data_IF_117692362606
#
_entry.id   IF_117692362606
#
_cell.length_a   1.000
_cell.length_b   1.000
_cell.length_c   1.000
_cell.angle_alpha   90.00
_cell.angle_beta   90.00
_cell.angle_gamma   90.00
#
_symmetry.space_group_name_H-M   'P 1'
#
loop_
_entity.id
_entity.type
_entity.pdbx_description
1 polymer ?
#
# COMPACT_ATOMS: atom_id res chain seq x y z
N UNK A 1 -16.91 -12.40 14.74
CA UNK A 1 -17.73 -10.86 13.78
C UNK A 1 -18.96 -11.87 12.67
N UNK A 2 -18.56 -12.81 12.21
CA UNK A 2 -19.49 -13.33 10.98
C UNK A 2 -20.91 -14.14 11.84
N UNK A 3 -20.63 -14.18 12.92
CA UNK A 3 -22.06 -14.87 13.29
C UNK A 3 -23.07 -13.27 13.53
N UNK A 4 -22.21 -11.95 13.66
CA UNK A 4 -22.79 -10.77 14.33
C UNK A 4 -23.27 -9.97 12.79
N UNK A 5 -23.21 -11.12 11.50
CA UNK A 5 -23.50 -10.07 10.09
C UNK A 5 -22.49 -9.14 9.41
N UNK A 6 -21.79 -9.22 10.33
CA UNK A 6 -20.58 -7.56 10.18
C UNK A 6 -19.64 -8.31 8.51
N UNK A 7 -20.16 -7.65 7.95
CA UNK A 7 -18.70 -7.59 6.80
C UNK A 7 -17.30 -7.77 7.11
N UNK A 8 -16.47 -8.81 6.71
CA UNK A 8 -14.99 -9.27 7.33
C UNK A 8 -14.23 -9.10 6.09
N UNK A 9 -13.33 -7.92 6.28
CA UNK A 9 -12.20 -8.12 5.30
C UNK A 9 -11.11 -8.43 5.75
N UNK A 10 -10.25 -9.49 4.60
CA UNK A 10 -9.04 -9.82 5.38
C UNK A 10 -7.78 -9.32 4.40
N UNK A 11 -7.11 -8.70 5.07
CA UNK A 11 -5.66 -8.27 4.49
C UNK A 11 -4.45 -8.93 4.65
N UNK A 12 -4.03 -9.11 3.61
CA UNK A 12 -2.54 -10.05 3.53
C UNK A 12 -1.39 -8.85 3.49
N UNK A 13 -0.97 -8.57 4.42
CA UNK A 13 0.31 -7.49 4.53
C UNK A 13 1.76 -7.94 3.56
N UNK A 14 2.52 -7.24 3.25
CA UNK A 14 3.88 -7.31 2.82
C UNK A 14 3.95 -8.89 1.48
N UNK A 15 3.22 -8.93 0.39
CA UNK A 15 2.85 -9.24 -0.67
C UNK A 15 4.13 -9.48 -1.48
N UNK A 16 4.80 -8.34 -1.72
CA UNK A 16 6.18 -8.39 -2.57
C UNK A 16 6.84 -9.51 -2.16
N UNK A 17 7.05 -10.28 -0.88
CA UNK A 17 7.99 -10.70 -0.23
C UNK A 17 7.23 -12.41 0.15
N UNK A 18 6.08 -12.45 -0.37
CA UNK A 18 5.60 -14.08 0.27
C UNK A 18 5.62 -14.88 -0.91
N UNK A 19 5.85 -15.98 -0.92
CA UNK A 19 6.26 -16.95 -1.33
C UNK A 19 4.71 -17.72 -2.22
N UNK A 20 4.57 -18.10 -3.56
CA UNK A 20 3.52 -19.09 -3.83
C UNK A 20 2.76 -19.97 -3.31
N UNK A 21 3.74 -21.13 -2.15
CA UNK A 21 2.91 -21.89 -1.79
C UNK A 21 2.55 -21.76 -0.24
N UNK A 22 3.05 -20.29 0.68
CA UNK A 22 2.19 -19.59 1.54
C UNK A 22 1.00 -18.85 0.80
N UNK A 23 0.95 -18.11 -0.08
CA UNK A 23 -0.24 -17.63 -1.16
C UNK A 23 -1.55 -19.34 -0.67
N UNK A 24 -1.20 -19.93 -1.88
CA UNK A 24 -1.99 -21.70 -1.56
C UNK A 24 -2.75 -21.34 -0.38
N UNK A 25 -1.57 -21.86 0.99
CA UNK A 25 -2.20 -22.06 2.52
C UNK A 25 -3.02 -21.10 2.72
N UNK A 26 -3.06 -19.93 2.35
CA UNK A 26 -3.39 -18.63 3.35
C UNK A 26 -4.92 -18.94 2.26
N UNK A 27 -4.82 -18.80 0.78
CA UNK A 27 -6.22 -19.08 -0.06
C UNK A 27 -7.05 -20.20 0.89
N UNK A 28 -6.33 -21.23 0.76
CA UNK A 28 -7.31 -22.78 1.14
C UNK A 28 -7.66 -22.33 2.54
N UNK A 29 -7.11 -21.81 3.42
CA UNK A 29 -7.69 -21.56 4.41
C UNK A 29 -8.76 -20.62 4.70
N UNK A 30 -8.57 -19.82 4.02
CA UNK A 30 -9.85 -18.89 4.11
C UNK A 30 -10.84 -18.81 2.44
N UNK A 31 -10.59 -19.69 2.31
CA UNK A 31 -12.00 -20.47 0.80
C UNK A 31 -13.39 -20.39 1.74
N UNK A 32 -12.94 -21.38 2.69
CA UNK A 32 -14.23 -21.91 3.66
C UNK A 32 -15.05 -20.39 4.70
N UNK A 33 -14.10 -19.49 4.53
CA UNK A 33 -14.55 -18.35 5.85
C UNK A 33 -15.52 -17.17 5.13
N UNK A 34 -16.70 -17.03 4.93
CA UNK A 34 -17.32 -16.28 4.82
C UNK A 34 -16.17 -14.50 4.76
N UNK A 35 -16.20 -14.40 4.09
CA UNK A 35 -15.39 -13.07 4.28
C UNK A 35 -15.90 -12.29 3.04
N UNK A 36 -16.00 -11.07 3.09
CA UNK A 36 -16.32 -10.34 2.14
C UNK A 36 -15.21 -9.96 1.16
N UNK A 37 -14.35 -9.75 1.18
CA UNK A 37 -13.08 -9.79 -0.15
C UNK A 37 -11.42 -9.83 0.79
N UNK A 38 -10.55 -10.61 0.13
CA UNK A 38 -9.75 -10.52 0.19
C UNK A 38 -8.73 -9.69 -0.27
N UNK A 39 -7.86 -8.88 0.61
CA UNK A 39 -7.28 -7.73 0.49
C UNK A 39 -5.62 -8.30 0.53
N UNK A 40 -5.08 -7.80 -0.76
CA UNK A 40 -3.33 -7.36 -0.91
C UNK A 40 -2.83 -6.54 -0.97
N UNK A 41 -1.53 -6.25 -0.04
CA UNK A 41 -1.22 -4.88 0.58
C UNK A 41 0.65 -4.94 -0.05
N UNK A 42 0.89 -3.80 -0.72
CA UNK A 42 2.11 -3.60 -1.18
C UNK A 42 2.38 -2.96 0.11
N UNK A 43 2.84 -3.52 1.08
CA UNK A 43 3.13 -2.77 2.69
C UNK A 43 4.72 -2.13 2.30
N UNK A 44 5.32 -2.84 1.60
CA UNK A 44 6.53 -1.92 1.20
C UNK A 44 6.76 -1.29 -0.04
N UNK A 45 5.70 -0.85 -0.52
CA UNK A 45 5.41 0.24 -1.98
C UNK A 45 6.54 -0.32 -2.73
N UNK A 46 6.82 -1.47 -2.96
CA UNK A 46 8.13 -2.15 -3.98
C UNK A 46 7.82 -2.60 -5.05
N UNK A 47 6.00 -2.90 -5.24
CA UNK A 47 5.56 -3.29 -6.51
C UNK A 47 5.76 -2.53 -7.86
N UNK A 48 6.75 -2.96 -8.94
CA UNK A 48 6.33 -2.20 -10.13
C UNK A 48 4.56 -2.78 -10.95
N UNK A 49 4.81 -2.11 -11.89
CA UNK A 49 3.20 -3.03 -12.94
C UNK A 49 3.23 -4.27 -12.88
N UNK A 50 4.59 -4.51 -13.55
CA UNK A 50 5.07 -6.11 -13.88
C UNK A 50 5.20 -7.13 -12.85
N UNK A 51 5.49 -6.84 -11.68
CA UNK A 51 5.70 -7.75 -9.95
C UNK A 51 4.26 -8.02 -9.31
N UNK A 52 3.54 -6.50 -9.57
CA UNK A 52 2.34 -6.25 -8.77
C UNK A 52 1.24 -7.66 -9.92
N UNK A 53 1.36 -7.14 -11.04
CA UNK A 53 0.23 -8.35 -12.27
C UNK A 53 1.19 -9.86 -11.65
N UNK A 54 2.25 -9.95 -11.47
CA UNK A 54 2.68 -11.35 -11.29
C UNK A 54 2.07 -11.57 -10.01
N UNK A 55 2.33 -11.21 -8.78
CA UNK A 55 1.46 -11.40 -7.30
C UNK A 55 0.28 -11.70 -7.70
N UNK A 56 -0.90 -10.35 -8.17
CA UNK A 56 -2.41 -10.89 -8.46
C UNK A 56 -2.88 -11.90 -8.87
N UNK A 57 -1.93 -12.64 -10.39
CA UNK A 57 -2.09 -13.72 -11.03
C UNK A 57 -2.15 -14.96 -10.36
N UNK A 58 -1.38 -14.89 -9.09
CA UNK A 58 -0.56 -15.81 -7.91
C UNK A 58 -2.29 -15.75 -6.62
N UNK A 59 -2.75 -14.62 -6.60
CA UNK A 59 -3.57 -14.84 -6.12
C UNK A 59 -5.18 -15.07 -6.18
N UNK A 60 -5.03 -14.71 -7.58
CA UNK A 60 -5.95 -15.14 -8.41
C UNK A 60 -6.59 -16.95 -8.94
N UNK A 61 -5.39 -17.59 -8.84
CA UNK A 61 -4.63 -18.84 -9.24
C UNK A 61 -5.99 -19.80 -7.95
N UNK A 62 -5.73 -19.15 -6.65
CA UNK A 62 -5.74 -19.88 -5.58
C UNK A 62 -7.70 -19.48 -4.89
N UNK A 63 -7.81 -18.20 -5.22
CA UNK A 63 -8.68 -17.55 -4.71
C UNK A 63 -9.69 -17.20 -5.72
N UNK A 64 -11.17 -17.77 -5.21
CA UNK A 64 -12.47 -17.59 -6.02
C UNK A 64 -13.31 -16.31 -5.87
N UNK A 65 -13.09 -15.80 -4.34
CA UNK A 65 -13.74 -14.99 -3.83
C UNK A 65 -13.37 -13.28 -4.43
N UNK A 66 -13.58 -12.36 -3.87
CA UNK A 66 -13.60 -11.31 -4.16
C UNK A 66 -11.78 -10.87 -4.01
N UNK A 67 -11.35 -9.68 -4.61
CA UNK A 67 -9.88 -9.34 -4.19
C UNK A 67 -10.03 -8.02 -4.14
N UNK A 68 -9.37 -7.59 -3.13
CA UNK A 68 -9.03 -6.00 -2.86
C UNK A 68 -7.45 -5.68 -2.87
N UNK A 69 -7.14 -4.06 -3.20
CA UNK A 69 -5.73 -3.92 -3.45
C UNK A 69 -5.59 -2.76 -2.67
N UNK A 70 -4.85 -2.63 -1.54
CA UNK A 70 -4.55 -1.80 -0.32
C UNK A 70 -2.75 -1.36 -1.11
N UNK A 71 -2.75 -0.49 -1.49
CA UNK A 71 -0.81 0.03 -2.35
C UNK A 71 -1.05 1.03 -1.73
N UNK A 72 0.68 1.29 -1.30
CA UNK A 72 1.09 2.38 -0.65
C UNK A 72 1.87 3.00 -2.00
N UNK A 73 1.79 4.14 -1.82
CA UNK A 73 2.64 5.49 -3.11
C UNK A 73 4.42 5.23 -2.67
N UNK A 74 4.89 4.68 -2.23
CA UNK A 74 6.72 4.70 -1.88
C UNK A 74 7.36 4.85 -3.22
N UNK A 75 7.07 4.63 -4.46
CA UNK A 75 7.55 4.53 -5.88
C UNK A 75 6.69 5.31 -6.48
N UNK A 76 5.37 6.25 -6.47
CA UNK A 76 4.34 6.58 -7.01
C UNK A 76 3.72 6.02 -8.36
N UNK A 77 3.92 4.83 -7.40
CA UNK A 77 2.87 3.42 -8.63
C UNK A 77 1.73 3.17 -8.14
N UNK A 78 0.70 3.63 -7.12
CA UNK A 78 -0.43 3.41 -5.98
C UNK A 78 -1.33 3.03 -7.36
N UNK A 79 -1.63 4.68 -7.83
CA UNK A 79 -2.51 4.83 -8.92
C UNK A 79 -2.12 3.83 -9.95
N UNK A 80 -1.44 3.61 -10.54
CA UNK A 80 -0.91 2.87 -11.83
C UNK A 80 -1.15 1.03 -11.58
N UNK A 81 -0.93 0.50 -10.19
CA UNK A 81 -0.93 -0.19 -9.84
C UNK A 81 -2.73 -0.56 -9.74
N UNK A 82 -3.40 0.30 -9.11
CA UNK A 82 -5.04 0.47 -8.84
C UNK A 82 -5.59 0.25 -10.06
N UNK A 83 -4.98 1.16 -10.72
CA UNK A 83 -5.62 0.50 -12.18
C UNK A 83 -5.51 -0.39 -13.05
N UNK A 84 -3.99 -1.33 -12.88
CA UNK A 84 -4.13 -2.33 -13.11
C UNK A 84 -4.77 -3.59 -12.32
N UNK A 85 -5.38 -3.36 -11.43
CA UNK A 85 -5.93 -4.40 -9.87
C UNK A 85 -7.44 -4.37 -11.06
N UNK A 86 -8.13 -2.79 -11.12
CA UNK A 86 -9.03 -3.27 -11.31
C UNK A 86 -9.65 -3.77 -12.88
N UNK A 87 -8.50 -3.71 -13.54
CA UNK A 87 -8.28 -4.23 -14.85
C UNK A 87 -8.34 -5.90 -14.60
N UNK A 88 -7.80 -5.92 -13.77
CA UNK A 88 -7.73 -7.75 -13.68
C UNK A 88 -8.53 -7.98 -12.63
N UNK A 89 -10.03 -7.53 -12.89
CA UNK A 89 -10.72 -7.85 -11.81
C UNK A 89 -11.14 -7.89 -10.33
N UNK A 90 -10.09 -6.84 -9.71
CA UNK A 90 -10.22 -6.67 -8.27
C UNK A 90 -11.61 -5.30 -8.45
N UNK A 91 -12.36 -5.93 -7.29
CA UNK A 91 -13.49 -5.55 -7.01
C UNK A 91 -12.88 -3.88 -5.85
N UNK A 92 -12.63 -4.32 -5.18
CA UNK A 92 -12.34 -3.36 -4.00
C UNK A 92 -10.57 -2.48 -4.08
N UNK A 93 -10.71 -1.26 -4.12
CA UNK A 93 -9.70 -0.24 -4.00
C UNK A 93 -9.56 0.82 -2.77
N UNK A 94 -8.52 0.75 -1.82
CA UNK A 94 -8.16 1.75 -0.61
C UNK A 94 -7.53 2.40 -1.21
N UNK A 95 -8.16 3.95 -1.25
CA UNK A 95 -7.54 4.88 -1.24
C UNK A 95 -8.06 5.61 -0.25
N UNK A 96 -7.28 6.88 0.53
CA UNK A 96 -6.94 8.38 0.83
C UNK A 96 -7.08 9.06 0.80
N UNK A 97 -7.29 10.05 1.53
CA UNK A 97 -7.84 11.63 0.75
C UNK A 97 -6.58 12.40 0.86
N UNK A 98 -5.73 12.95 -0.13
CA UNK A 98 -4.74 13.45 -0.34
C UNK A 98 -3.04 12.22 0.27
N UNK A 99 -3.75 11.09 0.13
CA UNK A 99 -2.92 10.21 -0.01
C UNK A 99 -2.86 9.85 1.56
N UNK A 100 -3.44 10.32 2.49
CA UNK A 100 -2.96 10.30 3.76
C UNK A 100 -2.77 9.08 4.45
N UNK A 101 -1.87 9.08 5.51
CA UNK A 101 -1.28 7.21 5.79
C UNK A 101 0.52 7.28 6.24
N UNK A 102 0.48 6.57 6.67
CA UNK A 102 1.91 6.55 7.10
C UNK A 102 3.32 6.69 6.39
N UNK A 103 4.40 7.73 6.59
CA UNK A 103 5.15 7.36 5.91
C UNK A 103 5.14 8.15 4.17
N UNK A 104 5.13 6.98 3.20
CA UNK A 104 5.17 7.45 2.21
C UNK A 104 3.80 7.64 1.35
N UNK A 105 3.19 7.66 2.68
CA UNK A 105 1.22 7.55 2.48
C UNK A 105 0.44 6.42 1.37
N UNK A 106 -0.07 6.61 1.22
CA UNK A 106 -1.14 5.78 0.39
C UNK A 106 -1.73 6.04 -1.12
N UNK A 107 -2.18 5.59 -1.87
CA UNK A 107 -3.49 5.88 -3.14
C UNK A 107 -4.28 6.86 -2.73
N UNK A 108 -3.88 8.19 -3.35
CA UNK A 108 -5.02 9.14 -3.24
C UNK A 108 -6.21 9.22 -3.52
N UNK A 109 -7.48 9.28 -3.21
CA UNK A 109 -9.02 9.19 -3.35
C UNK A 109 -8.72 10.81 -4.85
N UNK A 110 -8.23 11.27 -4.44
CA UNK A 110 -8.69 12.80 -5.84
C UNK A 110 -7.70 12.04 -6.78
N UNK A 111 -6.64 11.39 -6.70
CA UNK A 111 -6.64 10.36 -8.11
C UNK A 111 -7.43 9.34 -9.08
N UNK A 112 -7.62 8.73 -8.08
CA UNK A 112 -8.72 7.49 -8.57
C UNK A 112 -10.28 8.49 -9.27
N UNK A 113 -10.59 9.06 -8.26
CA UNK A 113 -12.29 9.63 -8.46
C UNK A 113 -11.72 10.77 -10.06
N UNK A 114 -10.61 11.24 -9.86
CA UNK A 114 -10.57 12.02 -11.23
C UNK A 114 -10.74 11.22 -12.59
N UNK A 115 -9.54 9.92 -12.30
CA UNK A 115 -9.66 8.85 -13.52
C UNK A 115 -10.83 8.36 -13.91
N UNK A 116 -11.78 8.07 -13.05
CA UNK A 116 -13.14 7.56 -12.91
C UNK A 116 -13.98 8.55 -13.66
N UNK A 117 -13.83 9.98 -13.86
CA UNK A 117 -14.48 10.80 -13.77
C UNK A 117 -15.55 10.66 -12.99
N UNK A 118 -15.67 10.45 -11.28
CA UNK A 118 -16.91 10.12 -10.67
C UNK A 118 -17.15 11.93 -10.04
N UNK A 119 -18.57 12.26 -9.85
CA UNK A 119 -18.84 13.20 -9.52
C UNK A 119 -18.41 14.08 -8.44
N UNK A 120 -18.02 13.12 -7.45
CA UNK A 120 -17.40 13.30 -5.79
C UNK A 120 -16.01 14.42 -5.85
N UNK A 121 -15.85 14.34 -7.08
CA UNK A 121 -14.38 15.19 -7.19
C UNK A 121 -14.34 16.36 -6.39
N UNK A 122 -15.16 17.26 -6.86
CA UNK A 122 -15.10 18.71 -6.57
C UNK A 122 -15.42 18.74 -4.78
N UNK A 123 -16.27 17.70 -4.16
CA UNK A 123 -16.23 17.97 -2.98
C UNK A 123 -15.16 17.19 -2.00
N UNK A 124 -14.46 16.16 -2.74
CA UNK A 124 -13.34 15.69 -1.89
C UNK A 124 -12.16 16.72 -1.96
N UNK A 125 -12.07 17.43 -3.27
CA UNK A 125 -11.16 18.64 -3.07
C UNK A 125 -11.13 19.49 -2.08
N UNK A 126 -13.10 19.95 -2.45
CA UNK A 126 -12.89 20.86 -0.64
C UNK A 126 -12.53 20.38 0.50
N UNK A 127 -12.68 18.77 0.78
CA UNK A 127 -12.25 18.22 1.71
C UNK A 127 -10.93 18.44 1.91
N UNK A 128 -9.98 17.95 1.22
CA UNK A 128 -8.47 18.18 0.99
C UNK A 128 -8.10 19.78 1.64
N UNK A 129 -8.70 20.30 1.02
CA UNK A 129 -8.61 21.85 1.07
C UNK A 129 -8.48 22.69 2.40
N UNK A 130 -9.63 22.01 3.00
CA UNK A 130 -10.20 22.53 4.13
C UNK A 130 -9.66 21.94 5.63
N UNK A 131 -9.18 20.52 5.23
CA UNK A 131 -8.78 19.54 6.34
C UNK A 131 -7.48 19.03 6.24
N UNK A 132 -7.14 18.15 5.10
CA UNK A 132 -6.41 17.70 4.83
C UNK A 132 -4.89 18.31 4.65
N UNK A 133 -4.63 19.21 3.39
CA UNK A 133 -3.65 20.02 3.30
C UNK A 133 -3.17 20.70 4.74
N UNK A 134 -3.63 21.04 6.13
CA UNK A 134 -3.09 21.43 7.30
C UNK A 134 -2.38 20.33 8.00
N UNK A 135 -3.24 19.07 7.89
CA UNK A 135 -2.93 17.71 8.55
C UNK A 135 -1.70 17.11 7.53
N UNK A 136 -1.22 17.05 6.18
CA UNK A 136 -0.02 16.86 5.26
C UNK A 136 0.94 17.67 6.21
N UNK A 137 0.80 18.70 5.90
CA UNK A 137 1.70 20.12 6.75
C UNK A 137 2.16 19.32 7.71
N UNK A 138 1.65 19.28 8.77
CA UNK A 138 1.72 19.01 10.10
C UNK A 138 2.19 17.54 10.08
N UNK A 139 1.76 16.19 10.04
CA UNK A 139 2.14 15.60 9.81
C UNK A 139 3.45 14.56 8.91
N UNK A 140 3.58 15.44 7.80
CA UNK A 140 4.04 14.88 6.58
C UNK A 140 4.38 14.05 6.07
N UNK A 141 3.54 13.25 5.61
CA UNK A 141 3.45 11.81 5.12
C UNK A 141 3.91 12.26 3.37
N UNK A 142 3.78 11.60 2.47
CA UNK A 142 4.17 11.38 1.78
C UNK A 142 5.49 10.90 1.12
N UNK A 143 5.97 10.31 -0.45
CA UNK A 143 6.65 9.49 -0.51
C UNK A 143 8.50 10.80 -1.26
N UNK A 144 9.42 10.19 -0.67
CA UNK A 144 10.46 11.11 -1.11
C UNK A 144 11.60 9.85 -1.47
N UNK A 145 12.38 10.59 -1.61
CA UNK A 145 14.04 9.88 -2.17
C UNK A 145 14.40 8.56 -0.87
N UNK A 146 14.09 8.44 0.20
CA UNK A 146 14.30 7.46 1.05
C UNK A 146 13.34 6.51 0.88
N UNK A 147 12.07 6.76 0.95
CA UNK A 147 11.03 6.02 0.42
C UNK A 147 11.33 5.24 -0.81
N UNK A 148 11.76 5.93 -1.44
CA UNK A 148 12.01 5.37 -2.89
C UNK A 148 12.94 4.38 -2.73
N UNK A 149 13.97 4.68 -2.07
CA UNK A 149 15.39 3.85 -2.21
C UNK A 149 14.57 2.91 -0.83
N UNK A 150 13.91 2.98 0.07
CA UNK A 150 13.85 1.50 0.84
C UNK A 150 12.65 1.06 -0.11
N UNK A 151 11.72 1.21 -0.87
CA UNK A 151 10.82 0.28 -1.38
C UNK A 151 11.70 -0.87 -2.73
N UNK A 152 12.94 0.16 -3.75
CA UNK A 152 13.65 -1.07 -4.11
C UNK A 152 14.52 -1.55 -3.74
N UNK A 153 14.97 -1.38 -2.17
CA UNK A 153 15.74 -2.21 -1.47
C UNK A 153 14.81 -3.34 -0.03
N UNK A 154 13.95 -3.30 -0.76
CA UNK A 154 12.54 -4.16 -0.08
C UNK A 154 12.76 -3.56 1.71
N UNK A 155 13.20 -2.66 1.63
CA UNK A 155 13.16 -2.01 3.34
C UNK A 155 12.11 -1.30 3.72
N UNK A 156 11.57 -2.26 4.96
CA UNK A 156 10.11 -1.63 5.40
C UNK A 156 9.94 -0.10 6.13
N UNK A 157 9.35 0.69 5.03
CA UNK A 157 9.14 2.08 5.46
C UNK A 157 9.08 2.73 6.59
N UNK A 158 9.11 1.99 7.58
CA UNK A 158 8.74 2.69 9.26
C UNK A 158 10.24 2.98 9.76
N UNK A 159 11.09 1.76 9.01
CA UNK A 159 12.50 2.38 9.33
C UNK A 159 13.13 3.54 9.13
N UNK A 160 12.40 3.60 7.56
CA UNK A 160 12.60 5.30 7.19
C UNK A 160 12.20 6.56 8.17
N UNK A 161 10.61 5.89 8.25
CA UNK A 161 10.27 7.12 9.12
C UNK A 161 10.74 7.29 10.19
N UNK A 162 10.94 6.57 11.34
CA UNK A 162 12.36 6.43 12.11
C UNK A 162 13.25 7.34 12.10
N UNK A 163 14.11 6.98 11.27
CA UNK A 163 15.20 7.85 10.83
C UNK A 163 14.96 9.41 11.12
N UNK A 164 13.76 9.18 9.84
CA UNK A 164 13.37 10.78 9.40
C UNK A 164 12.95 11.69 10.74
N UNK A 165 12.45 11.03 11.62
CA UNK A 165 11.49 11.85 12.92
C UNK A 165 12.37 11.87 13.75
N UNK A 166 13.38 11.28 14.14
CA UNK A 166 14.69 11.04 15.10
C UNK A 166 15.69 12.21 15.19
N UNK A 167 15.29 13.16 15.94
CA UNK A 167 16.19 14.53 16.08
C UNK A 167 17.69 13.85 16.37
N UNK A 168 17.93 13.07 16.62
CA UNK A 168 19.47 12.47 17.09
C UNK A 168 20.31 12.11 15.62
N UNK A 169 19.11 12.06 14.43
CA UNK A 169 19.95 11.87 12.93
C UNK A 169 19.91 13.08 11.89
N UNK A 170 21.46 13.67 12.12
CA UNK A 170 20.87 14.79 11.45
C UNK A 170 21.11 14.58 10.03
N UNK A 171 20.46 15.40 9.25
CA UNK A 171 20.25 15.19 7.60
C UNK A 171 21.48 14.97 6.95
N UNK A 172 22.62 15.12 7.66
CA UNK A 172 23.81 14.57 6.59
C UNK A 172 24.08 12.91 6.63
N UNK A 173 23.60 12.09 7.53
CA UNK A 173 23.69 11.32 8.12
C UNK A 173 22.65 10.32 7.06
N UNK A 174 21.47 10.74 6.63
CA UNK A 174 20.33 10.17 6.47
C UNK A 174 20.54 9.03 5.18
N UNK A 175 21.44 9.15 4.36
CA UNK A 175 22.09 8.70 3.13
C UNK A 175 23.29 7.74 4.14
N UNK A 176 23.92 7.72 4.71
CA UNK A 176 24.59 6.69 5.09
C UNK A 176 23.69 5.70 6.11
N UNK A 177 22.43 6.04 6.68
CA UNK A 177 21.95 5.26 7.70
C UNK A 177 20.74 4.57 6.86
N UNK A 178 20.14 5.13 5.56
CA UNK A 178 19.94 4.24 4.59
C UNK A 178 20.75 2.76 4.22
N UNK A 179 21.76 3.18 3.66
CA UNK A 179 22.75 2.23 3.62
C UNK A 179 22.67 1.15 4.47
N UNK A 180 23.11 1.61 5.99
CA UNK A 180 22.91 0.51 6.32
C UNK A 180 22.03 -0.05 6.95
N UNK A 181 21.01 -0.29 6.94
CA UNK A 181 19.62 -1.07 6.93
C UNK A 181 19.37 -1.56 5.85
N UNK A 182 20.48 -1.34 4.96
CA UNK A 182 20.02 -2.32 3.22
C UNK A 182 20.93 -3.44 3.85
N UNK A 183 22.20 -3.28 4.60
CA UNK A 183 23.05 -4.83 4.93
C UNK A 183 22.29 -5.29 5.91
N UNK A 184 22.00 -4.94 6.79
CA UNK A 184 20.92 -6.01 8.28
C UNK A 184 20.01 -6.67 7.53
N UNK A 185 19.41 -5.95 6.64
CA UNK A 185 18.25 -6.94 5.89
C UNK A 185 18.32 -8.04 5.34
N UNK A 186 19.86 -7.88 4.85
CA UNK A 186 20.96 -9.15 3.43
C UNK A 186 21.51 -10.13 4.60
N UNK A 187 21.11 -9.36 5.70
CA UNK A 187 21.99 -10.86 6.78
C UNK A 187 20.84 -11.76 7.65
N UNK A 188 19.74 -11.70 7.36
CA UNK A 188 18.69 -12.78 8.15
C UNK A 188 18.40 -13.35 6.72
#
# INVERSE_FOLDING_TARGET
LLSKKIEVFVNIMQISEIEEKAIKKICFFLQPVKIKALYIADSLGSLNNKSFLKVANKFKKFWSGELGLHAHDNLRLALSNSLLATKSGFKWIDSTISGMGRGPGNLKTEEIIKYYNLKDIKFVRLLKKKYFDRLKKHYKWGTNKYYKFAARQKIHPTYIQEMLSDKRYGKKNYSSIANSLKESETTK
#
